data_IF_771430546338
#
_entry.id   IF_771430546338
#
_cell.length_a   1.000
_cell.length_b   1.000
_cell.length_c   1.000
_cell.angle_alpha   90.00
_cell.angle_beta   90.00
_cell.angle_gamma   90.00
#
_symmetry.space_group_name_H-M   'P 1'
#
loop_
_entity.id
_entity.type
_entity.pdbx_description
1 polymer ?
#
# COMPACT_ATOMS: atom_id res chain seq x y z
N UNK A 1 23.08 17.94 -5.93
CA UNK A 1 21.85 18.29 -7.27
C UNK A 1 22.27 17.62 -7.86
N UNK A 2 22.26 16.14 -8.38
CA UNK A 2 22.51 15.27 -9.48
C UNK A 2 21.81 13.77 -10.20
N UNK A 3 20.91 13.64 -8.98
CA UNK A 3 19.72 12.29 -9.65
C UNK A 3 18.44 12.06 -9.71
N UNK A 4 17.80 13.09 -9.66
CA UNK A 4 16.33 12.76 -10.02
C UNK A 4 15.71 13.53 -10.94
N UNK A 5 16.99 13.95 -12.06
CA UNK A 5 16.89 14.20 -13.92
C UNK A 5 17.17 13.04 -14.71
N UNK A 6 16.87 11.57 -14.12
CA UNK A 6 17.25 10.87 -14.72
C UNK A 6 15.53 9.79 -15.49
N UNK A 7 14.63 10.27 -14.66
CA UNK A 7 13.28 9.93 -15.13
C UNK A 7 12.32 11.18 -15.37
N UNK A 8 12.70 12.53 -15.62
CA UNK A 8 12.01 13.61 -16.00
C UNK A 8 10.86 13.44 -15.42
N UNK A 9 10.92 13.32 -14.07
CA UNK A 9 9.58 13.77 -12.95
C UNK A 9 10.40 14.24 -11.81
N UNK A 10 9.55 15.07 -11.63
CA UNK A 10 9.81 16.21 -10.22
C UNK A 10 9.66 15.48 -9.11
N UNK A 11 9.81 15.98 -8.16
CA UNK A 11 9.27 15.28 -6.34
C UNK A 11 8.63 16.34 -6.45
N UNK A 12 7.20 15.85 -6.44
CA UNK A 12 5.94 17.20 -6.00
C UNK A 12 5.40 16.75 -3.95
N UNK A 13 5.26 18.05 -3.37
CA UNK A 13 4.96 18.52 -2.53
C UNK A 13 3.41 18.16 -2.31
N UNK A 14 2.65 17.36 -2.36
CA UNK A 14 0.89 17.82 -1.97
C UNK A 14 0.55 18.31 -0.37
N UNK A 15 0.64 19.26 -0.42
CA UNK A 15 0.08 20.02 1.02
C UNK A 15 -1.45 19.88 1.06
N UNK A 16 -1.61 19.51 2.96
CA UNK A 16 -2.91 19.62 3.07
C UNK A 16 -3.89 20.73 2.85
N UNK A 17 -3.65 21.92 2.48
CA UNK A 17 -4.46 22.90 2.04
C UNK A 17 -4.49 22.84 0.39
N UNK A 18 -3.79 22.07 -0.36
CA UNK A 18 -4.09 21.75 -2.07
C UNK A 18 -5.38 21.12 -2.61
N UNK A 19 -5.95 21.07 -3.45
CA UNK A 19 -7.05 20.41 -4.05
C UNK A 19 -6.80 19.01 -4.27
N UNK A 20 -5.70 18.93 -4.64
CA UNK A 20 -4.52 17.62 -4.91
C UNK A 20 -4.50 16.68 -3.50
N UNK A 21 -4.38 17.58 -2.36
CA UNK A 21 -4.58 16.33 -1.13
C UNK A 21 -5.57 15.57 -1.32
N UNK A 22 -5.38 14.32 -1.07
CA UNK A 22 -6.33 13.04 -0.88
C UNK A 22 -7.28 13.46 -0.03
N UNK A 23 -8.21 13.90 -0.51
CA UNK A 23 -9.35 13.84 0.95
C UNK A 23 -9.71 12.44 1.83
N UNK A 24 -9.27 11.15 1.08
CA UNK A 24 -9.52 10.09 2.12
C UNK A 24 -8.18 10.21 3.22
N UNK A 25 -6.96 11.15 3.04
CA UNK A 25 -6.75 11.24 4.09
C UNK A 25 -6.80 12.09 5.42
N UNK A 26 -7.64 13.21 5.17
CA UNK A 26 -8.33 13.88 6.36
C UNK A 26 -9.60 13.14 6.68
N UNK A 27 -10.06 12.45 6.23
CA UNK A 27 -11.52 11.49 6.51
C UNK A 27 -11.10 10.57 7.56
N UNK A 28 -10.08 9.62 6.78
CA UNK A 28 -9.89 8.39 8.12
C UNK A 28 -8.73 8.82 9.03
N UNK A 29 -7.77 9.88 8.75
CA UNK A 29 -6.67 9.95 9.39
C UNK A 29 -7.10 11.13 10.76
N UNK A 30 -8.06 12.14 10.12
CA UNK A 30 -8.27 13.24 11.35
C UNK A 30 -7.36 14.13 11.29
N UNK A 31 -6.67 14.39 12.43
CA UNK A 31 -5.61 15.64 12.83
C UNK A 31 -4.47 14.58 12.72
N UNK A 32 -4.51 13.33 12.56
CA UNK A 32 -3.33 12.88 12.34
C UNK A 32 -2.64 12.47 10.81
N UNK A 33 -3.45 13.25 10.09
CA UNK A 33 -3.15 13.56 8.28
C UNK A 33 -1.99 14.05 8.27
N UNK A 34 -1.32 13.70 8.01
CA UNK A 34 -0.06 14.50 7.23
C UNK A 34 0.05 15.95 6.40
N UNK A 35 0.93 17.02 7.03
CA UNK A 35 0.58 18.26 6.82
C UNK A 35 0.83 18.01 5.36
N UNK A 36 1.93 17.53 4.92
CA UNK A 36 2.82 17.40 3.45
C UNK A 36 2.94 15.55 3.22
N UNK A 37 2.28 15.34 1.92
CA UNK A 37 3.07 14.34 1.13
C UNK A 37 3.94 14.40 0.25
N UNK A 38 5.11 13.73 0.03
CA UNK A 38 5.81 14.05 -1.03
C UNK A 38 5.48 12.63 -2.11
N UNK A 39 5.49 13.29 -3.14
CA UNK A 39 5.14 12.28 -4.03
C UNK A 39 5.86 12.30 -5.27
N UNK A 40 6.41 11.15 -5.56
CA UNK A 40 7.46 10.98 -7.36
C UNK A 40 6.58 10.11 -8.18
N UNK A 41 6.15 10.64 -9.11
CA UNK A 41 5.48 10.25 -9.97
C UNK A 41 4.19 10.84 -10.74
N UNK A 42 3.34 9.90 -11.28
CA UNK A 42 2.16 10.46 -11.50
C UNK A 42 0.89 10.38 -10.52
N UNK A 43 0.37 11.50 -9.78
CA UNK A 43 -0.60 12.05 -9.18
C UNK A 43 -1.61 11.67 -9.27
N UNK A 44 -2.15 11.23 -11.17
CA UNK A 44 -3.42 10.66 -11.13
C UNK A 44 -3.69 9.23 -11.52
N UNK A 45 -2.32 8.58 -10.91
CA UNK A 45 -2.77 7.14 -10.59
C UNK A 45 -4.01 7.02 -9.35
N UNK A 46 -3.95 8.19 -8.64
CA UNK A 46 -5.04 7.96 -7.99
C UNK A 46 -6.42 8.19 -8.28
N UNK A 47 -6.72 8.39 -9.97
CA UNK A 47 -8.22 8.38 -10.14
C UNK A 47 -8.75 6.65 -10.00
N UNK A 48 -7.67 5.75 -10.45
CA UNK A 48 -8.11 4.70 -10.20
C UNK A 48 -7.94 4.42 -8.47
N UNK A 49 -9.07 4.04 -8.01
CA UNK A 49 -9.57 3.72 -6.42
C UNK A 49 -7.94 2.67 -5.70
N UNK A 50 -7.61 2.41 -5.45
CA UNK A 50 -6.25 1.93 -5.46
C UNK A 50 -6.86 0.84 -4.53
N UNK A 51 -6.32 -0.51 -4.29
CA UNK A 51 -6.40 -1.73 -3.68
C UNK A 51 -4.89 -1.64 -2.40
N UNK A 52 -5.09 -1.67 -1.42
CA UNK A 52 -4.03 -2.30 -0.17
C UNK A 52 -3.51 -3.31 -0.01
N UNK A 53 -2.16 -4.13 0.56
CA UNK A 53 -2.39 -5.09 0.60
C UNK A 53 -1.19 -5.07 2.05
N UNK A 54 -1.92 -5.74 2.54
CA UNK A 54 -1.17 -6.07 4.29
C UNK A 54 -0.74 -7.99 4.09
N UNK A 55 0.27 -7.86 4.80
CA UNK A 55 0.40 -9.08 5.57
C UNK A 55 1.26 -8.96 6.91
N UNK A 56 1.35 -9.86 7.86
CA UNK A 56 2.20 -9.79 9.08
C UNK A 56 3.54 -10.83 8.68
N UNK A 57 4.40 -10.23 9.38
CA UNK A 57 5.89 -10.48 9.08
C UNK A 57 6.12 -12.23 8.80
N UNK A 58 5.68 -12.83 9.89
CA UNK A 58 5.20 -14.36 9.83
C UNK A 58 3.67 -14.39 9.28
N UNK A 59 4.00 -15.22 7.81
CA UNK A 59 3.10 -16.13 7.20
C UNK A 59 3.05 -17.43 7.27
N UNK A 60 1.65 -18.19 7.02
CA UNK A 60 2.04 -19.41 6.94
C UNK A 60 2.41 -20.14 5.46
N UNK A 61 2.69 -20.91 5.31
CA UNK A 61 3.25 -21.24 3.84
C UNK A 61 2.51 -21.31 2.74
N UNK A 62 0.96 -21.72 2.90
CA UNK A 62 0.05 -22.36 2.54
C UNK A 62 -0.26 -20.85 1.99
N UNK A 63 -0.84 -19.97 2.89
CA UNK A 63 -1.00 -18.42 2.39
C UNK A 63 -0.03 -17.64 1.76
N UNK A 64 0.87 -18.13 1.59
CA UNK A 64 2.46 -17.63 0.64
C UNK A 64 2.09 -17.45 -0.56
N UNK A 65 1.48 -19.20 -1.29
CA UNK A 65 0.72 -19.63 -2.48
C UNK A 65 -0.76 -18.88 -2.66
N UNK A 66 -1.40 -19.09 -1.59
CA UNK A 66 -2.45 -18.31 -2.56
C UNK A 66 -2.24 -16.54 -2.76
N UNK A 67 -1.42 -15.70 -1.51
CA UNK A 67 -1.12 -14.48 -2.30
C UNK A 67 -0.44 -14.40 -3.48
N UNK A 68 0.74 -15.77 -3.48
CA UNK A 68 1.54 -14.90 -4.89
C UNK A 68 0.03 -14.86 -6.10
N UNK A 69 -0.38 -16.25 -5.95
CA UNK A 69 -1.67 -16.19 -7.24
C UNK A 69 -2.97 -15.15 -6.94
N UNK A 70 -2.91 -14.42 -6.07
CA UNK A 70 -3.74 -13.29 -5.91
C UNK A 70 -3.01 -12.05 -6.68
N UNK A 71 -1.40 -12.14 -6.41
CA UNK A 71 -0.78 -11.13 -7.00
C UNK A 71 -0.57 -10.67 -8.12
N UNK A 72 -1.02 -11.89 -9.35
CA UNK A 72 -0.90 -12.73 -9.92
C UNK A 72 -2.10 -12.44 -11.09
N UNK A 73 -3.06 -12.40 -10.24
CA UNK A 73 -4.52 -12.22 -11.02
C UNK A 73 -4.86 -10.87 -10.47
N UNK A 74 -4.53 -9.92 -9.70
CA UNK A 74 -4.32 -8.81 -9.56
C UNK A 74 -3.70 -7.88 -10.76
N UNK A 75 -2.59 -8.19 -11.21
CA UNK A 75 -1.71 -8.02 -12.28
C UNK A 75 -2.03 -7.96 -13.49
N UNK A 76 -2.93 -9.45 -13.82
CA UNK A 76 -3.59 -9.60 -15.41
C UNK A 76 -4.99 -8.71 -15.23
N UNK A 77 -5.54 -8.41 -14.05
CA UNK A 77 -6.63 -7.26 -14.54
C UNK A 77 -6.13 -5.81 -14.42
N UNK A 78 -4.96 -5.73 -14.26
CA UNK A 78 -4.38 -4.25 -14.19
C UNK A 78 -5.03 -3.16 -13.15
N UNK A 79 -4.99 -4.37 -12.01
CA UNK A 79 -5.74 -3.43 -10.44
C UNK A 79 -4.67 -2.42 -10.16
N UNK A 80 -5.60 -1.41 -9.86
CA UNK A 80 -4.13 -0.55 -9.11
C UNK A 80 -3.84 -0.91 -7.92
N UNK A 81 -2.51 -1.26 -7.21
CA UNK A 81 -2.71 -1.61 -6.09
C UNK A 81 -1.88 -0.40 -5.24
N UNK A 82 -2.03 -0.52 -3.81
CA UNK A 82 -1.24 0.62 -3.08
C UNK A 82 -0.31 -0.40 -1.42
N UNK A 83 0.84 -0.35 -1.53
CA UNK A 83 1.63 -0.81 -0.10
C UNK A 83 2.99 -0.08 -0.12
N UNK A 84 2.89 -0.70 1.24
CA UNK A 84 4.29 -0.74 1.98
C UNK A 84 5.56 -1.71 1.59
N UNK A 85 4.64 -2.76 0.86
CA UNK A 85 5.41 -3.94 0.71
C UNK A 85 6.83 -4.14 1.54
N UNK A 86 6.84 -4.33 3.29
CA UNK A 86 7.96 -4.45 3.49
C UNK A 86 8.06 -5.76 3.93
N UNK A 87 6.70 -6.91 4.42
CA UNK A 87 7.05 -8.22 4.69
C UNK A 87 7.30 -8.76 3.65
N UNK A 88 8.12 -10.29 3.91
CA UNK A 88 8.90 -11.17 2.76
C UNK A 88 7.47 -11.25 1.87
N UNK A 89 6.40 -11.52 1.71
CA UNK A 89 5.03 -12.15 1.85
C UNK A 89 4.31 -10.30 0.17
N UNK A 90 4.51 -9.39 1.12
CA UNK A 90 4.30 -8.23 0.44
C UNK A 90 5.22 -8.05 -0.76
N UNK A 91 7.02 -8.38 -0.42
CA UNK A 91 7.73 -8.06 -1.10
C UNK A 91 7.57 -8.91 -2.28
N UNK A 92 7.43 -10.42 -2.39
CA UNK A 92 6.90 -10.93 -3.07
C UNK A 92 5.46 -10.60 -4.25
N UNK A 93 4.41 -10.09 -3.77
CA UNK A 93 3.60 -10.07 -4.48
C UNK A 93 4.12 -8.30 -4.80
N UNK A 94 4.98 -7.54 -4.62
CA UNK A 94 5.25 -6.39 -5.01
C UNK A 94 6.19 -7.10 -6.31
N UNK A 95 6.73 -7.82 -6.68
CA UNK A 95 7.78 -8.40 -7.72
C UNK A 95 6.96 -8.48 -9.28
N UNK A 96 5.88 -9.11 -8.71
CA UNK A 96 4.57 -10.04 -9.24
C UNK A 96 4.11 -8.70 -10.25
N UNK A 97 3.84 -7.77 -9.23
CA UNK A 97 2.77 -6.45 -9.04
C UNK A 97 3.53 -5.36 -10.24
N UNK A 98 4.78 -5.41 -10.37
CA UNK A 98 5.62 -4.85 -11.06
C UNK A 98 6.13 -5.35 -12.57
N UNK A 99 5.98 -6.95 -12.76
CA UNK A 99 5.69 -7.09 -14.09
C UNK A 99 4.94 -7.35 -14.62
N UNK A 100 3.60 -6.90 -13.89
CA UNK A 100 2.32 -6.72 -14.57
C UNK A 100 1.98 -5.00 -15.53
N UNK A 101 1.06 -4.94 -15.69
CA UNK A 101 0.92 -3.63 -16.82
C UNK A 101 0.06 -2.22 -15.65
N UNK A 102 -1.02 -2.99 -14.33
CA UNK A 102 -1.19 -2.19 -13.64
C UNK A 102 -1.08 -0.94 -13.00
N UNK A 103 -1.61 0.15 -12.82
CA UNK A 103 -0.95 1.20 -11.52
C UNK A 103 -0.39 0.75 -10.07
N UNK A 104 0.77 0.99 -10.23
CA UNK A 104 1.23 0.69 -8.73
C UNK A 104 1.76 2.09 -7.74
N UNK A 105 1.48 1.85 -6.36
CA UNK A 105 1.57 3.01 -5.77
C UNK A 105 2.44 2.25 -4.27
N UNK A 106 3.81 2.78 -4.36
CA UNK A 106 4.75 2.19 -3.12
C UNK A 106 5.04 3.31 -2.10
N UNK A 107 4.69 3.17 -0.70
CA UNK A 107 4.69 3.68 0.06
C UNK A 107 5.89 3.44 1.52
N UNK A 108 7.21 4.32 1.30
CA UNK A 108 7.97 3.94 2.46
C UNK A 108 7.68 3.71 3.78
N UNK A 109 8.54 3.66 5.10
CA UNK A 109 8.08 4.02 5.92
C UNK A 109 8.87 4.83 6.78
N UNK A 110 9.80 5.71 6.04
CA UNK A 110 10.86 6.73 5.76
C UNK A 110 10.35 7.83 4.84
N UNK A 111 11.19 8.99 5.08
CA UNK A 111 11.38 9.97 3.84
C UNK A 111 11.81 9.49 2.49
N UNK A 112 11.15 10.67 1.59
CA UNK A 112 11.14 10.08 -0.02
C UNK A 112 12.76 9.84 -0.24
N UNK A 113 13.01 9.13 -0.77
CA UNK A 113 14.64 8.05 -1.07
C UNK A 113 15.28 9.31 -2.31
N UNK A 114 16.43 9.44 -1.92
CA UNK A 114 17.03 10.41 -3.07
C UNK A 114 17.42 9.56 -4.60
N UNK A 115 17.57 8.50 -4.11
CA UNK A 115 18.05 7.22 -5.25
C UNK A 115 17.06 6.42 -5.59
N UNK A 116 16.55 6.17 -7.27
CA UNK A 116 15.13 5.47 -7.11
C UNK A 116 16.01 4.01 -7.03
N UNK A 117 15.68 2.97 -6.65
CA UNK A 117 15.61 1.60 -6.93
C UNK A 117 15.86 1.13 -8.35
N UNK A 118 16.73 0.52 -9.14
CA UNK A 118 16.29 -0.34 -10.15
C UNK A 118 15.28 -0.92 -10.66
N UNK A 119 14.48 -2.04 -9.97
CA UNK A 119 13.25 -1.81 -10.31
C UNK A 119 12.23 -0.90 -10.50
N UNK A 120 12.11 0.41 -10.31
CA UNK A 120 11.12 0.94 -10.03
C UNK A 120 11.46 2.05 -11.11
N UNK A 121 12.35 1.97 -11.82
CA UNK A 121 12.71 3.37 -13.00
C UNK A 121 12.23 2.66 -13.87
N UNK A 122 11.68 1.50 -14.93
CA UNK A 122 10.75 1.48 -15.74
C UNK A 122 9.37 1.64 -15.38
N UNK A 123 8.65 1.31 -14.73
CA UNK A 123 7.19 1.81 -14.14
C UNK A 123 7.31 3.29 -13.97
N UNK A 124 8.44 3.89 -13.49
CA UNK A 124 7.85 5.47 -12.68
C UNK A 124 8.05 6.16 -14.33
N UNK A 125 8.79 5.71 -15.49
CA UNK A 125 9.13 6.36 -16.22
C UNK A 125 7.74 5.78 -17.18
N UNK A 126 7.18 4.67 -16.92
CA UNK A 126 5.65 4.16 -17.98
C UNK A 126 4.72 4.96 -17.61
N UNK A 127 5.07 5.90 -16.31
CA UNK A 127 3.59 6.63 -15.66
C UNK A 127 3.01 5.82 -15.01
N UNK A 128 2.92 4.61 -14.21
CA UNK A 128 1.95 3.29 -13.72
C UNK A 128 3.06 3.12 -12.00
N UNK A 129 3.94 4.06 -11.84
CA UNK A 129 4.24 4.05 -11.00
C UNK A 129 4.76 5.31 -9.79
N UNK A 130 3.81 5.29 -8.60
CA UNK A 130 3.85 6.24 -8.01
C UNK A 130 3.96 6.27 -6.56
N UNK A 131 5.33 6.99 -6.06
CA UNK A 131 6.12 6.41 -5.07
C UNK A 131 5.45 8.09 -3.78
N UNK A 132 5.17 7.25 -2.70
CA UNK A 132 4.24 8.19 -1.48
C UNK A 132 5.45 8.16 -0.47
N UNK A 133 5.50 9.28 0.21
CA UNK A 133 5.60 9.39 1.54
C UNK A 133 5.26 10.24 2.69
N UNK A 134 4.87 9.90 3.58
CA UNK A 134 4.10 11.15 4.99
C UNK A 134 4.66 11.46 5.55
N UNK A 135 6.43 11.21 5.47
CA UNK A 135 7.39 11.87 6.44
C UNK A 135 8.33 12.65 6.00
N UNK A 136 8.78 13.00 6.62
CA UNK A 136 10.26 13.96 6.41
C UNK A 136 11.30 13.70 5.75
N UNK A 137 11.90 14.25 5.31
CA UNK A 137 13.30 13.90 4.84
C UNK A 137 14.52 13.44 5.34
N UNK A 138 14.04 13.76 6.52
CA UNK A 138 15.15 13.52 7.98
C UNK A 138 14.50 12.27 8.70
N UNK A 139 13.27 11.87 8.20
CA UNK A 139 12.74 9.97 8.39
C UNK A 139 13.89 9.53 7.90
N UNK A 140 15.28 9.09 7.71
CA UNK A 140 15.87 8.16 7.08
C UNK A 140 15.66 6.71 7.26
N UNK A 141 15.58 6.26 8.25
CA UNK A 141 15.73 5.20 8.84
C UNK A 141 13.67 4.20 9.42
N UNK A 142 13.74 3.08 8.82
CA UNK A 142 12.60 2.37 9.11
C UNK A 142 12.38 1.83 10.61
N UNK A 143 11.27 2.53 11.27
CA UNK A 143 10.90 2.52 12.43
C UNK A 143 9.95 1.57 12.83
N UNK A 144 9.38 1.06 14.01
CA UNK A 144 8.08 0.30 13.96
C UNK A 144 6.80 1.31 13.92
N UNK A 145 7.19 2.53 14.38
CA UNK A 145 5.95 3.24 14.63
C UNK A 145 6.20 4.10 13.03
N UNK A 146 6.69 4.35 12.58
CA UNK A 146 7.16 5.00 10.92
C UNK A 146 6.24 3.76 10.28
N UNK A 147 6.76 2.30 10.22
CA UNK A 147 6.17 1.55 9.83
C UNK A 147 4.25 1.31 10.02
N UNK A 148 3.96 1.52 11.21
CA UNK A 148 2.21 1.31 11.40
C UNK A 148 1.61 2.78 11.06
N UNK A 149 2.60 3.56 11.07
CA UNK A 149 1.94 5.30 10.70
C UNK A 149 1.89 5.07 9.03
N UNK A 150 2.85 4.48 8.48
CA UNK A 150 2.31 4.36 7.18
C UNK A 150 1.23 3.45 6.68
N UNK A 151 1.34 1.99 7.38
CA UNK A 151 0.24 1.30 7.42
C UNK A 151 -1.43 2.16 7.12
N UNK A 152 -1.19 2.77 8.41
CA UNK A 152 -2.72 3.77 8.63
C UNK A 152 -3.04 4.68 7.23
N UNK A 153 -1.90 5.30 6.87
CA UNK A 153 -1.60 6.08 6.24
C UNK A 153 -2.01 4.96 4.57
N UNK A 154 -1.80 4.23 4.11
CA UNK A 154 -1.99 3.35 3.24
C UNK A 154 -3.55 2.85 3.19
N UNK A 155 -3.80 2.50 4.58
CA UNK A 155 -5.37 1.91 4.08
C UNK A 155 -6.22 3.11 4.39
N UNK A 156 -5.83 4.18 4.99
CA UNK A 156 -6.99 5.65 4.15
C UNK A 156 -6.54 5.79 2.93
N UNK A 157 -5.68 5.73 2.19
CA UNK A 157 -5.73 6.15 0.54
C UNK A 157 -6.56 4.66 0.09
N UNK A 158 -6.14 3.63 0.65
CA UNK A 158 -7.13 2.50 -0.36
C UNK A 158 -8.73 2.71 -0.14
N UNK A 159 -9.43 2.07 -1.44
CA UNK A 159 -10.81 2.15 -1.51
C UNK A 159 -11.02 0.96 -0.70
N UNK A 160 -10.22 0.06 -0.84
CA UNK A 160 -10.37 -1.01 -0.05
C UNK A 160 -9.01 -2.31 0.02
N UNK A 161 -9.27 -2.69 1.40
CA UNK A 161 -7.70 -3.32 2.11
C UNK A 161 -8.03 -4.79 1.76
N UNK A 162 -7.04 -5.59 1.28
CA UNK A 162 -6.76 -6.64 2.03
C UNK A 162 -6.01 -7.21 2.85
N UNK A 163 -6.14 -7.92 3.78
CA UNK A 163 -5.26 -8.47 4.89
C UNK A 163 -4.99 -10.06 4.19
N UNK A 164 -3.90 -10.19 3.73
CA UNK A 164 -3.25 -11.80 3.03
C UNK A 164 -3.30 -12.69 4.27
N UNK A 165 -2.90 -12.07 5.56
CA UNK A 165 -2.31 -12.67 6.73
C UNK A 165 -2.71 -11.46 8.07
N UNK A 166 -2.99 -11.79 9.24
CA UNK A 166 -3.00 -11.48 10.74
C UNK A 166 -2.81 -12.25 11.90
N UNK A 167 -1.36 -12.41 12.12
CA UNK A 167 -1.40 -12.98 13.55
C UNK A 167 -1.84 -12.78 14.50
N UNK A 168 -2.74 -13.43 15.51
CA UNK A 168 -3.84 -12.88 16.00
C UNK A 168 -3.06 -12.15 17.68
N UNK A 169 -3.70 -11.18 18.22
CA UNK A 169 -2.93 -10.01 18.80
C UNK A 169 -1.78 -9.26 18.27
N UNK A 170 -1.60 -8.90 16.87
CA UNK A 170 -0.58 -8.26 15.86
C UNK A 170 -1.06 -7.25 15.76
N UNK A 171 0.39 -6.19 15.46
CA UNK A 171 -0.16 -5.25 15.05
C UNK A 171 -1.31 -4.92 13.55
N UNK A 172 -0.82 -5.99 12.52
CA UNK A 172 -1.26 -5.82 11.30
C UNK A 172 -3.08 -6.26 11.89
N UNK A 173 -3.71 -7.46 12.69
CA UNK A 173 -5.00 -7.40 13.05
C UNK A 173 -5.22 -6.20 13.63
N UNK A 174 -4.87 -5.37 14.61
CA UNK A 174 -5.18 -4.32 14.75
C UNK A 174 -5.53 -2.81 14.13
N UNK A 175 -4.70 -3.49 12.95
CA UNK A 175 -4.63 -2.21 11.69
C UNK A 175 -6.41 -2.33 11.05
N UNK A 176 -6.35 -4.00 10.69
CA UNK A 176 -7.84 -4.55 10.22
C UNK A 176 -9.31 -3.95 10.99
N UNK A 177 -8.80 -4.43 12.34
CA UNK A 177 -9.82 -3.85 13.38
C UNK A 177 -10.04 -2.21 13.00
N UNK A 178 -9.22 -1.54 12.81
CA UNK A 178 -9.43 -0.10 12.61
C UNK A 178 -9.79 0.37 11.35
N UNK A 179 -9.36 -0.78 9.98
CA UNK A 179 -9.96 -0.07 9.15
C UNK A 179 -11.06 -0.82 8.94
N UNK A 180 -11.99 -1.84 9.38
CA UNK A 180 -13.00 -2.07 9.73
C UNK A 180 -14.07 -1.22 10.38
N UNK A 181 -13.59 -0.47 11.44
CA UNK A 181 -14.14 1.05 12.15
C UNK A 181 -14.52 2.15 11.47
N UNK A 182 -13.48 1.99 10.53
CA UNK A 182 -13.41 3.21 9.33
C UNK A 182 -14.66 2.74 8.41
N UNK A 183 -15.66 1.51 8.39
CA UNK A 183 -16.31 1.18 7.13
C UNK A 183 -15.84 0.81 5.89
N UNK A 184 -14.90 0.83 5.21
CA UNK A 184 -13.88 0.21 4.93
C UNK A 184 -14.24 -1.37 4.38
N UNK A 185 -14.41 -1.18 3.19
CA UNK A 185 -14.61 -3.11 2.80
C UNK A 185 -13.15 -3.45 3.01
N UNK A 186 -13.26 -4.71 3.73
CA UNK A 186 -11.91 -5.25 3.87
C UNK A 186 -12.17 -7.01 3.80
N UNK A 187 -10.87 -7.95 3.21
CA UNK A 187 -11.03 -8.73 2.87
C UNK A 187 -9.67 -9.66 2.95
N UNK A 188 -9.96 -11.13 3.46
CA UNK A 188 -9.07 -11.97 3.40
C UNK A 188 -8.83 -13.28 2.73
N UNK A 189 -7.51 -14.38 2.71
CA UNK A 189 -7.68 -14.84 1.99
C UNK A 189 -8.62 -16.19 3.39
N UNK A 190 -9.76 -17.01 2.15
CA UNK A 190 -10.52 -18.19 2.67
C UNK A 190 -9.43 -19.55 3.62
N UNK A 191 -8.96 -18.94 4.97
CA UNK A 191 -7.71 -20.22 5.31
C UNK A 191 -7.94 -19.85 6.98
N UNK A 192 -7.89 -21.47 7.69
CA UNK A 192 -8.47 -21.37 8.79
C UNK A 192 -7.55 -20.29 9.95
N UNK A 193 -5.92 -19.99 9.43
CA UNK A 193 -4.93 -19.04 10.66
C UNK A 193 -5.90 -17.60 10.07
N UNK A 194 -6.80 -17.26 9.26
CA UNK A 194 -7.48 -16.08 8.89
C UNK A 194 -8.81 -16.16 9.82
N UNK A 195 -9.35 -17.02 10.88
CA UNK A 195 -10.49 -16.84 11.34
C UNK A 195 -10.37 -15.56 11.95
N UNK A 196 -9.37 -14.85 12.64
CA UNK A 196 -9.81 -13.50 13.59
C UNK A 196 -9.94 -12.52 12.68
N UNK A 197 -9.47 -13.07 11.44
CA UNK A 197 -10.09 -11.15 10.37
C UNK A 197 -11.59 -11.64 9.97
N UNK A 198 -11.72 -12.93 9.23
CA UNK A 198 -13.61 -12.90 9.29
C UNK A 198 -14.36 -12.64 10.87
N UNK A 199 -13.93 -13.17 12.18
CA UNK A 199 -14.43 -12.87 13.20
C UNK A 199 -14.81 -11.78 12.91
N UNK A 200 -13.46 -10.68 12.51
CA UNK A 200 -13.18 -9.37 12.91
C UNK A 200 -14.43 -8.54 12.05
N UNK A 201 -15.05 -9.10 10.87
CA UNK A 201 -15.73 -8.68 9.81
C UNK A 201 -14.64 -8.83 7.95
N UNK A 202 -13.79 -8.68 7.90
CA UNK A 202 -13.79 -9.09 6.86
C UNK A 202 -13.92 -10.30 6.22
N UNK A 203 -14.34 -9.93 4.64
CA UNK A 203 -14.57 -10.63 3.65
C UNK A 203 -13.96 -11.83 2.84
N UNK A 204 -14.51 -12.20 2.32
CA UNK A 204 -13.43 -13.65 1.20
C UNK A 204 -13.00 -12.88 0.06
N UNK A 205 -11.66 -12.87 0.24
CA UNK A 205 -11.40 -12.11 -1.26
C UNK A 205 -11.44 -12.49 -2.35
N UNK A 206 -12.36 -14.18 -2.29
CA UNK A 206 -12.98 -14.27 -3.71
C UNK A 206 -13.57 -13.50 -3.73
N UNK A 207 -14.80 -13.20 -3.42
CA UNK A 207 -15.82 -12.21 -3.73
C UNK A 207 -15.34 -11.00 -4.59
N UNK A 208 -14.10 -10.36 -3.99
CA UNK A 208 -13.42 -9.22 -4.72
C UNK A 208 -13.02 -9.71 -6.42
N UNK A 209 -12.05 -10.61 -6.40
CA UNK A 209 -11.59 -10.88 -7.65
C UNK A 209 -12.40 -11.72 -8.50
N UNK A 210 -13.90 -12.37 -8.25
CA UNK A 210 -14.92 -13.21 -8.78
C UNK A 210 -14.05 -14.20 -9.67
N UNK A 211 -14.58 -14.88 -9.32
CA UNK A 211 -14.42 -16.61 -9.99
C UNK A 211 -14.86 -16.25 -11.60
#
# INVERSE_FOLDING_TARGET
>A
MGFLHQTGKSLLSLVSADARYPAALRAFLGQTAPAVVSALGDPALFDSPPLALFCSARCPGSLIVQATDLAHALADRGAAVIGGFHTPVERACLEILLAGAGPLIVCPARGMVKTIPAEFRQPLAAGRLLLLSPFAESERRVTAELAAARNRFVAALAARVIFIHAAPGGRTEALATEVIGWGKPVYTLAHPDNRNLVDGGAMDVCTLVGR
#
